data_IF_121656291674
#
_entry.id   IF_121656291674
#
_cell.length_a   1.000
_cell.length_b   1.000
_cell.length_c   1.000
_cell.angle_alpha   90.00
_cell.angle_beta   90.00
_cell.angle_gamma   90.00
#
_symmetry.space_group_name_H-M   'P 1'
#
loop_
_entity.id
_entity.type
_entity.pdbx_description
1 polymer ?
#
# COMPACT_ATOMS: atom_id res chain seq x y z
N UNK A 1 21.46 -5.97 4.96
CA UNK A 1 21.12 -6.40 4.05
C UNK A 1 21.78 -6.46 2.27
N UNK A 2 22.45 -7.20 1.62
CA UNK A 2 22.89 -7.03 0.46
C UNK A 2 21.88 -7.41 -0.67
N UNK A 3 21.11 -5.93 -1.31
CA UNK A 3 20.05 -5.96 -2.22
C UNK A 3 21.26 -6.45 -3.59
N UNK A 4 22.32 -6.46 -3.43
CA UNK A 4 23.20 -6.63 -5.09
C UNK A 4 22.93 -8.08 -4.98
N UNK A 5 22.87 -8.02 -6.78
CA UNK A 5 23.00 -9.87 -7.23
C UNK A 5 23.97 -9.74 -7.22
N UNK A 6 24.67 -11.59 -7.36
CA UNK A 6 25.58 -12.15 -7.68
C UNK A 6 25.91 -12.41 -9.33
N UNK A 7 26.88 -12.66 -10.01
CA UNK A 7 26.81 -13.01 -11.17
C UNK A 7 26.10 -14.04 -11.46
N UNK A 8 26.35 -14.87 -10.15
CA UNK A 8 25.38 -16.41 -10.67
C UNK A 8 23.87 -16.30 -10.19
N UNK A 9 23.38 -15.44 -10.02
CA UNK A 9 22.21 -15.11 -9.32
C UNK A 9 21.69 -13.93 -10.70
N UNK A 10 22.22 -13.61 -11.64
CA UNK A 10 21.93 -12.72 -12.70
C UNK A 10 21.67 -13.68 -13.69
N UNK A 11 22.72 -14.33 -14.07
CA UNK A 11 22.57 -15.45 -14.50
C UNK A 11 21.43 -16.55 -14.74
N UNK A 12 21.36 -17.02 -13.07
CA UNK A 12 19.96 -17.65 -12.86
C UNK A 12 18.62 -16.84 -13.45
N UNK A 13 18.58 -15.78 -12.62
CA UNK A 13 17.47 -15.24 -13.52
C UNK A 13 17.05 -14.64 -14.61
N UNK A 14 18.30 -14.86 -15.72
CA UNK A 14 18.29 -14.28 -17.02
C UNK A 14 17.63 -15.68 -18.00
N UNK A 15 18.28 -17.11 -17.14
CA UNK A 15 17.69 -18.14 -17.73
C UNK A 15 16.54 -18.47 -17.47
N UNK A 16 15.71 -17.89 -16.82
CA UNK A 16 14.19 -18.25 -16.04
C UNK A 16 13.66 -16.81 -16.84
N UNK A 17 13.69 -16.03 -17.78
CA UNK A 17 13.23 -14.87 -18.18
C UNK A 17 12.50 -13.80 -17.49
N UNK A 18 13.02 -13.77 -15.85
CA UNK A 18 13.12 -13.10 -15.08
C UNK A 18 13.51 -11.22 -15.40
N UNK A 19 14.93 -11.69 -15.64
CA UNK A 19 16.21 -10.44 -16.28
C UNK A 19 16.05 -10.59 -17.63
N UNK A 20 15.73 -9.32 -18.15
CA UNK A 20 15.94 -9.37 -19.95
C UNK A 20 16.75 -8.89 -20.93
N UNK A 21 18.04 -8.35 -19.83
CA UNK A 21 18.92 -7.90 -19.93
C UNK A 21 19.19 -6.55 -19.81
N UNK A 22 19.60 -5.63 -19.92
CA UNK A 22 19.68 -3.99 -20.19
C UNK A 22 19.47 -3.60 -20.30
N UNK A 23 18.66 -2.32 -20.02
CA UNK A 23 17.13 -1.62 -20.61
C UNK A 23 18.61 -0.18 -20.98
N UNK A 24 19.14 0.17 -19.79
CA UNK A 24 19.88 1.59 -19.85
C UNK A 24 21.20 1.22 -19.05
N UNK A 25 21.95 2.60 -18.52
CA UNK A 25 23.12 2.36 -17.38
C UNK A 25 21.97 2.48 -16.19
N UNK A 26 22.87 1.34 -15.23
CA UNK A 26 22.13 1.68 -14.27
C UNK A 26 20.04 0.99 -13.55
N UNK A 27 19.73 0.62 -14.64
CA UNK A 27 18.46 -0.47 -14.93
C UNK A 27 19.24 -1.75 -15.73
N UNK A 28 17.78 -2.48 -15.41
CA UNK A 28 17.76 -3.92 -15.61
C UNK A 28 16.28 -4.18 -16.56
N UNK A 29 16.20 -4.59 -17.37
CA UNK A 29 14.36 -4.61 -18.15
C UNK A 29 14.01 -5.94 -17.08
N UNK A 30 13.06 -6.00 -16.31
CA UNK A 30 12.20 -7.08 -15.66
C UNK A 30 11.16 -7.42 -15.98
N UNK A 31 11.27 -8.75 -16.45
CA UNK A 31 9.49 -9.33 -16.80
C UNK A 31 8.34 -8.74 -15.43
N UNK A 32 6.99 -8.58 -16.27
CA UNK A 32 6.26 -8.50 -15.52
C UNK A 32 5.70 -9.72 -14.09
N UNK A 33 6.38 -10.69 -14.50
CA UNK A 33 6.22 -11.70 -13.66
C UNK A 33 6.69 -11.56 -12.50
N UNK A 34 7.70 -10.91 -12.03
CA UNK A 34 7.54 -10.38 -10.78
C UNK A 34 6.74 -9.59 -9.83
N UNK A 35 5.67 -9.07 -10.42
CA UNK A 35 5.05 -8.24 -10.63
C UNK A 35 3.86 -9.26 -9.48
N UNK A 36 3.34 -10.53 -10.03
CA UNK A 36 2.56 -11.29 -10.22
C UNK A 36 2.54 -12.31 -8.67
N UNK A 37 1.62 -11.96 -7.74
CA UNK A 37 1.82 -12.46 -6.59
C UNK A 37 1.98 -14.13 -6.86
N UNK A 38 2.42 -14.38 -6.07
CA UNK A 38 2.51 -15.89 -5.61
C UNK A 38 1.57 -16.99 -5.95
N UNK A 39 1.13 -17.93 -6.87
CA UNK A 39 0.18 -18.62 -7.48
C UNK A 39 -0.10 -19.91 -6.30
N UNK A 40 1.23 -20.56 -5.47
CA UNK A 40 1.13 -21.03 -5.16
C UNK A 40 0.81 -21.04 -3.65
N UNK A 41 -0.25 -20.90 -3.29
CA UNK A 41 -0.74 -21.80 -2.01
C UNK A 41 -1.00 -22.85 -2.41
N UNK A 42 -0.54 -23.82 -3.04
CA UNK A 42 -0.80 -25.50 -2.83
C UNK A 42 -1.51 -25.76 -1.52
N UNK A 43 -2.13 -26.69 -2.36
CA UNK A 43 -3.16 -27.41 -1.08
C UNK A 43 -2.37 -28.15 -0.45
N UNK A 44 -1.84 -27.86 1.06
CA UNK A 44 -1.11 -28.40 1.98
C UNK A 44 -2.02 -28.45 3.02
N UNK A 45 -3.00 -29.42 3.06
CA UNK A 45 -3.74 -29.88 3.98
C UNK A 45 -3.36 -29.41 5.16
N UNK A 46 -3.36 -28.40 5.86
CA UNK A 46 -2.94 -28.34 7.10
C UNK A 46 -3.73 -29.32 8.27
N UNK A 47 -3.49 -30.52 8.56
CA UNK A 47 -4.25 -31.21 9.06
C UNK A 47 -3.30 -30.57 11.02
N UNK A 48 -3.44 -29.55 10.94
CA UNK A 48 -2.91 -28.93 12.59
C UNK A 48 -4.03 -27.87 12.83
N UNK A 49 -4.56 -28.12 14.18
CA UNK A 49 -6.02 -27.72 13.95
C UNK A 49 -5.54 -25.67 15.07
N UNK A 50 -4.53 -24.95 14.30
CA UNK A 50 -4.38 -23.71 14.42
C UNK A 50 -5.76 -23.06 13.72
N UNK A 51 -6.70 -22.24 14.26
CA UNK A 51 -7.19 -21.42 14.35
C UNK A 51 -6.97 -20.16 13.16
N UNK A 52 -7.38 -20.13 11.47
CA UNK A 52 -6.65 -19.31 10.90
C UNK A 52 -7.40 -18.02 11.45
N UNK A 53 -6.35 -17.18 11.44
CA UNK A 53 -6.70 -15.56 11.73
C UNK A 53 -7.19 -15.03 10.61
N UNK A 54 -6.58 -15.27 9.48
CA UNK A 54 -7.05 -14.03 8.36
C UNK A 54 -7.29 -15.05 7.01
N UNK A 55 -8.06 -14.79 5.77
CA UNK A 55 -7.94 -15.22 4.91
C UNK A 55 -7.46 -14.16 3.35
N UNK A 56 -7.41 -14.72 2.61
CA UNK A 56 -6.68 -13.95 1.74
C UNK A 56 -7.63 -14.19 0.18
N UNK A 57 -8.30 -13.68 -1.00
CA UNK A 57 -8.69 -13.80 -2.68
C UNK A 57 -7.07 -13.11 -3.29
N UNK A 58 -7.13 -14.30 -4.23
CA UNK A 58 -6.17 -13.09 -5.36
C UNK A 58 -6.84 -12.79 -6.30
N UNK A 59 -7.37 -11.61 -6.90
CA UNK A 59 -7.64 -11.48 -7.87
C UNK A 59 -6.93 -11.74 -8.85
N UNK A 60 -7.50 -11.83 -10.26
CA UNK A 60 -6.75 -12.55 -11.45
C UNK A 60 -6.30 -11.18 -12.38
N UNK A 61 -4.93 -10.67 -12.63
CA UNK A 61 -4.89 -9.58 -13.47
C UNK A 61 -6.30 -9.91 -14.92
N UNK A 62 -7.00 -9.15 -15.64
CA UNK A 62 -7.86 -9.27 -16.30
C UNK A 62 -7.39 -9.62 -17.81
N UNK A 63 -6.20 -9.49 -18.27
CA UNK A 63 -5.42 -10.13 -18.97
C UNK A 63 -4.01 -9.85 -18.56
N UNK A 64 -3.12 -11.15 -18.87
CA UNK A 64 -2.08 -11.25 -18.76
C UNK A 64 -1.07 -10.39 -19.58
N UNK A 65 -1.06 -8.89 -19.47
CA UNK A 65 0.12 -8.00 -19.79
C UNK A 65 1.38 -8.15 -19.42
N UNK A 66 2.16 -9.70 -19.30
CA UNK A 66 3.33 -9.47 -19.03
C UNK A 66 4.05 -8.71 -19.76
N UNK A 67 3.96 -7.43 -19.19
CA UNK A 67 4.91 -6.12 -19.49
C UNK A 67 6.14 -6.20 -18.65
N UNK A 68 7.15 -6.25 -19.81
CA UNK A 68 8.69 -5.65 -19.12
C UNK A 68 8.54 -4.60 -18.41
N UNK A 69 9.58 -4.21 -17.36
CA UNK A 69 9.75 -2.41 -17.08
C UNK A 69 10.88 -2.27 -16.33
N UNK A 70 11.60 -1.20 -16.56
CA UNK A 70 12.88 -0.73 -16.51
C UNK A 70 12.69 -0.78 -14.89
N UNK A 71 13.79 -1.65 -14.17
CA UNK A 71 13.64 -1.57 -12.52
C UNK A 71 15.43 -0.75 -12.42
N UNK A 72 15.63 -0.31 -10.96
CA UNK A 72 16.83 -0.05 -10.67
C UNK A 72 17.75 -0.79 -10.34
N UNK A 73 19.44 -0.92 -10.99
CA UNK A 73 20.20 -2.06 -10.43
C UNK A 73 20.40 -2.18 -8.73
N UNK A 74 20.60 -1.02 -8.25
CA UNK A 74 20.68 -0.59 -6.69
C UNK A 74 19.68 0.49 -6.13
N UNK A 75 19.52 0.29 -5.36
CA UNK A 75 18.83 1.41 -4.16
C UNK A 75 19.00 2.26 -4.09
N UNK A 76 20.40 2.35 -3.82
CA UNK A 76 21.75 3.56 -3.76
C UNK A 76 22.01 4.45 -4.72
N UNK A 77 21.18 4.11 -5.93
CA UNK A 77 21.25 5.07 -7.37
C UNK A 77 20.55 6.09 -7.53
N UNK A 78 20.84 6.97 -8.69
CA UNK A 78 20.04 7.92 -9.57
C UNK A 78 19.02 7.06 -10.10
N UNK A 79 18.92 6.40 -10.65
CA UNK A 79 17.72 5.11 -11.25
C UNK A 79 16.91 5.21 -9.83
N UNK A 80 17.39 4.54 -8.84
CA UNK A 80 16.45 4.55 -7.34
C UNK A 80 15.43 6.03 -7.16
N UNK A 81 15.97 7.13 -7.37
CA UNK A 81 15.38 8.23 -6.99
C UNK A 81 14.51 8.29 -8.46
N UNK A 82 14.85 8.15 -9.68
CA UNK A 82 13.89 8.68 -10.73
C UNK A 82 12.60 7.38 -10.42
N UNK A 83 13.01 6.27 -9.90
CA UNK A 83 11.89 4.65 -9.39
C UNK A 83 10.80 5.56 -8.42
N UNK A 84 11.35 6.48 -6.97
CA UNK A 84 10.83 7.30 -6.34
C UNK A 84 9.42 8.26 -7.19
N UNK A 85 9.71 8.57 -8.40
CA UNK A 85 8.95 10.24 -9.09
C UNK A 85 10.05 11.00 -9.97
N UNK A 86 11.25 10.86 -9.80
CA UNK A 86 11.60 12.01 -9.92
C UNK A 86 11.98 11.93 -11.37
N UNK A 87 12.45 13.01 -12.17
CA UNK A 87 12.87 13.25 -13.19
C UNK A 87 14.64 13.16 -13.05
N UNK A 88 15.10 12.16 -14.53
CA UNK A 88 16.59 12.23 -14.65
C UNK A 88 17.54 13.47 -13.98
N UNK A 89 17.47 14.58 -14.00
CA UNK A 89 18.25 15.36 -13.85
C UNK A 89 18.07 15.88 -12.56
N UNK A 90 16.88 16.04 -11.35
CA UNK A 90 16.60 15.98 -10.15
C UNK A 90 16.94 14.55 -9.31
N UNK A 91 16.58 13.75 -10.22
CA UNK A 91 17.42 12.54 -9.37
C UNK A 91 18.58 12.26 -9.09
N UNK A 92 19.74 12.70 -10.32
CA UNK A 92 20.84 12.84 -9.62
C UNK A 92 21.39 13.94 -8.72
N UNK A 93 20.54 15.13 -8.76
CA UNK A 93 20.91 16.08 -7.82
C UNK A 93 20.41 15.67 -6.54
N UNK A 94 19.92 15.11 -6.09
CA UNK A 94 19.42 14.44 -4.92
C UNK A 94 20.17 13.40 -4.66
N UNK A 95 20.71 12.62 -5.59
CA UNK A 95 21.39 11.56 -5.15
C UNK A 95 22.94 12.24 -5.16
N UNK A 96 23.38 12.81 -5.70
CA UNK A 96 24.45 13.73 -5.68
C UNK A 96 24.76 14.33 -4.16
N UNK A 97 23.47 15.09 -3.20
CA UNK A 97 23.15 15.84 -2.54
C UNK A 97 23.58 14.64 -1.43
N UNK A 98 23.06 13.88 -1.78
CA UNK A 98 23.10 12.39 -0.55
C UNK A 98 23.70 11.83 -0.29
N UNK A 99 24.97 11.61 -1.39
CA UNK A 99 26.34 11.15 -1.69
C UNK A 99 27.39 11.97 -0.82
N UNK A 100 27.17 13.44 -1.13
CA UNK A 100 28.13 14.31 -0.82
C UNK A 100 27.63 14.05 1.26
N UNK A 101 26.70 14.07 1.45
CA UNK A 101 26.50 14.30 2.67
C UNK A 101 26.91 12.42 3.37
N UNK A 102 27.15 11.61 2.83
CA UNK A 102 27.06 10.13 3.72
C UNK A 102 28.47 10.32 3.32
N UNK A 103 29.86 10.91 2.13
CA UNK A 103 31.28 11.13 2.29
C UNK A 103 31.53 11.70 3.29
N UNK A 104 31.05 12.69 3.66
CA UNK A 104 31.30 13.56 4.78
C UNK A 104 31.23 12.81 6.04
N UNK A 105 30.09 12.10 6.44
CA UNK A 105 29.46 11.87 7.45
C UNK A 105 30.40 10.68 7.92
N UNK A 106 31.04 10.11 7.01
CA UNK A 106 31.51 8.77 6.68
C UNK A 106 30.17 7.76 7.32
N UNK A 107 29.07 7.86 7.04
CA UNK A 107 28.35 6.92 7.40
C UNK A 107 27.89 5.71 6.69
N UNK A 108 27.72 4.32 6.71
CA UNK A 108 27.22 3.64 5.44
C UNK A 108 26.07 3.75 4.51
N UNK A 109 26.00 3.83 3.34
CA UNK A 109 24.49 3.91 2.61
C UNK A 109 23.73 3.29 2.82
N UNK A 110 22.42 4.55 3.65
CA UNK A 110 21.51 4.07 3.97
C UNK A 110 20.46 4.36 2.71
N UNK A 111 19.62 3.62 1.81
CA UNK A 111 18.24 4.00 1.22
C UNK A 111 17.41 4.72 1.86
N UNK A 112 16.79 4.51 3.32
CA UNK A 112 16.22 5.25 4.39
C UNK A 112 16.69 6.61 3.98
N UNK A 113 17.70 7.06 4.49
CA UNK A 113 18.64 8.42 4.28
C UNK A 113 18.43 9.36 3.15
N UNK A 114 18.56 8.27 2.03
CA UNK A 114 18.38 8.97 0.71
C UNK A 114 16.64 9.30 0.78
N UNK A 115 15.73 8.68 1.04
CA UNK A 115 14.18 8.75 1.08
C UNK A 115 14.30 10.37 2.05
N UNK A 116 15.16 10.57 2.53
CA UNK A 116 15.07 12.08 3.20
C UNK A 116 15.20 13.10 2.43
N UNK A 117 16.37 13.07 2.28
CA UNK A 117 16.50 14.00 0.86
C UNK A 117 15.55 14.14 -0.22
N UNK A 118 14.65 12.83 -0.45
CA UNK A 118 13.35 13.40 -1.43
C UNK A 118 12.65 13.82 -1.20
N UNK A 119 12.09 13.45 0.46
CA UNK A 119 11.23 13.93 0.87
C UNK A 119 11.98 15.85 1.10
N UNK A 120 12.79 15.76 1.62
CA UNK A 120 13.37 17.36 1.71
C UNK A 120 13.47 18.23 0.44
N UNK A 121 13.50 17.84 -0.71
CA UNK A 121 13.10 18.25 -2.25
C UNK A 121 11.34 18.27 -2.34
N UNK A 122 10.65 17.32 -2.22
CA UNK A 122 8.83 17.50 -1.82
C UNK A 122 8.58 18.49 -1.22
N UNK A 123 8.86 18.84 0.46
CA UNK A 123 8.25 19.86 1.08
C UNK A 123 8.40 21.16 0.81
N UNK A 124 9.53 21.48 -0.86
CA UNK A 124 9.88 22.79 -1.45
C UNK A 124 7.70 22.94 -1.95
N UNK A 125 7.24 21.96 -2.44
CA UNK A 125 5.75 21.77 -2.48
C UNK A 125 4.78 23.18 -1.66
N UNK A 126 5.17 23.12 -0.61
CA UNK A 126 4.71 24.01 0.31
C UNK A 126 4.76 25.88 -0.12
N UNK A 127 6.04 25.76 -0.62
CA UNK A 127 5.99 27.12 -1.57
C UNK A 127 5.99 27.51 -2.15
N UNK A 128 4.85 26.29 -2.78
CA UNK A 128 4.54 26.07 -4.32
C UNK A 128 3.02 26.42 -4.61
N UNK A 129 2.30 26.65 -3.00
CA UNK A 129 1.24 26.27 -3.05
C UNK A 129 0.24 26.81 -3.54
N UNK A 130 0.71 28.29 -4.46
CA UNK A 130 -0.10 28.55 -5.11
C UNK A 130 -0.61 28.44 -6.73
N UNK A 131 0.70 27.46 -7.42
CA UNK A 131 0.48 27.32 -8.27
C UNK A 131 -0.22 25.88 -8.95
N UNK A 132 -0.67 25.63 -9.86
CA UNK A 132 -1.41 24.55 -10.56
C UNK A 132 -0.52 23.18 -9.96
N UNK A 133 -1.03 22.51 -9.14
CA UNK A 133 -0.61 20.99 -8.79
C UNK A 133 0.80 20.40 -9.74
N UNK A 134 0.07 20.47 -10.85
CA UNK A 134 0.72 19.58 -12.09
C UNK A 134 2.01 20.36 -12.42
N UNK A 135 1.70 22.27 -12.39
CA UNK A 135 2.90 22.51 -12.52
C UNK A 135 4.14 22.87 -11.26
N UNK A 136 3.07 22.65 -10.10
CA UNK A 136 3.96 22.78 -8.74
C UNK A 136 4.98 21.24 -8.42
N UNK A 137 4.61 20.49 -8.84
CA UNK A 137 5.31 19.21 -9.06
C UNK A 137 5.96 18.81 -10.33
N UNK A 138 5.59 19.41 -11.34
CA UNK A 138 6.75 19.68 -12.64
C UNK A 138 8.12 20.37 -11.90
N UNK A 139 7.59 21.41 -11.41
CA UNK A 139 9.33 22.82 -10.85
C UNK A 139 9.95 22.10 -9.98
N UNK A 140 9.58 21.08 -8.85
CA UNK A 140 10.45 20.40 -7.62
C UNK A 140 10.70 18.92 -8.17
N UNK A 141 10.43 18.73 -9.74
CA UNK A 141 11.17 17.57 -11.08
C UNK A 141 10.57 16.58 -10.61
N UNK A 142 8.94 16.79 -10.33
CA UNK A 142 7.82 15.28 -10.53
C UNK A 142 8.07 14.87 -11.54
N UNK A 143 8.14 13.43 -11.93
CA UNK A 143 7.55 13.05 -13.30
C UNK A 143 6.20 13.43 -13.84
N UNK A 144 6.19 13.39 -14.99
CA UNK A 144 4.77 14.00 -15.57
C UNK A 144 3.33 12.71 -15.58
N UNK A 145 4.03 11.88 -15.41
CA UNK A 145 3.30 10.58 -14.70
C UNK A 145 2.60 10.17 -13.70
N UNK A 146 3.77 10.51 -12.78
CA UNK A 146 3.35 10.56 -11.65
C UNK A 146 2.33 11.58 -11.17
N UNK A 147 2.82 12.67 -11.73
CA UNK A 147 2.02 14.03 -11.31
C UNK A 147 1.03 13.83 -12.14
N UNK A 148 0.27 13.48 -13.36
CA UNK A 148 -1.00 12.98 -14.13
C UNK A 148 -1.53 11.97 -13.48
N UNK A 149 -0.98 10.76 -12.47
CA UNK A 149 -1.80 10.23 -11.75
C UNK A 149 -2.05 10.56 -10.61
N UNK A 150 -1.63 11.34 -9.57
CA UNK A 150 -2.02 12.15 -8.60
C UNK A 150 -2.86 12.99 -8.81
N UNK A 151 -2.91 13.31 -9.96
CA UNK A 151 -3.80 14.71 -9.80
C UNK A 151 -4.93 13.93 -10.93
N UNK A 152 -5.34 12.80 -11.25
CA UNK A 152 -5.94 12.32 -12.02
C UNK A 152 -7.79 12.65 -11.60
N UNK A 153 -8.23 13.03 -12.83
CA UNK A 153 -9.91 13.62 -12.33
C UNK A 153 -11.13 12.77 -12.03
N UNK A 154 -10.60 11.16 -12.21
CA UNK A 154 -11.24 10.10 -11.48
C UNK A 154 -11.42 10.03 -10.49
N UNK A 155 -10.43 10.35 -9.69
CA UNK A 155 -9.92 10.63 -8.03
C UNK A 155 -9.73 11.88 -7.62
N UNK A 156 -10.65 13.13 -7.81
CA UNK A 156 -10.97 13.74 -7.57
C UNK A 156 -11.16 14.82 -5.95
N UNK A 157 -11.84 13.72 -5.78
CA UNK A 157 -12.82 13.78 -4.35
C UNK A 157 -11.31 12.94 -3.70
N UNK A 158 -10.67 12.48 -3.67
CA UNK A 158 -9.77 11.41 -3.00
C UNK A 158 -8.47 12.44 -2.80
N UNK A 159 -7.87 12.93 -3.87
CA UNK A 159 -7.00 13.87 -4.02
C UNK A 159 -7.14 15.03 -3.31
N UNK A 160 -8.83 15.64 -3.27
CA UNK A 160 -8.71 16.91 -2.62
C UNK A 160 -8.50 16.30 -0.63
N UNK A 161 -9.10 15.27 -0.58
CA UNK A 161 -8.93 14.96 0.85
C UNK A 161 -8.23 15.34 1.80
N UNK A 162 -6.57 15.36 0.50
CA UNK A 162 -5.49 16.18 1.83
C UNK A 162 -4.61 17.06 0.80
N UNK A 163 -3.58 17.83 1.03
CA UNK A 163 -3.25 18.32 0.61
C UNK A 163 -1.66 18.00 -0.61
N UNK A 164 -1.57 19.01 -1.74
CA UNK A 164 -0.77 17.93 -2.76
C UNK A 164 0.74 17.74 -2.08
N UNK A 165 1.60 18.31 -1.56
CA UNK A 165 2.23 17.80 -0.15
C UNK A 165 2.62 16.36 -0.01
N UNK A 166 1.45 15.71 0.92
CA UNK A 166 1.13 15.05 1.45
C UNK A 166 0.73 13.74 0.32
N UNK A 167 0.54 13.94 -0.59
CA UNK A 167 0.33 13.09 -1.73
C UNK A 167 1.36 12.66 -2.50
N UNK A 168 2.62 13.79 -2.89
CA UNK A 168 3.30 13.37 -3.15
C UNK A 168 4.51 12.72 -2.14
N UNK A 169 4.35 13.22 -1.28
CA UNK A 169 5.00 12.56 -0.14
C UNK A 169 4.88 11.20 0.08
N UNK A 170 3.56 10.56 -0.17
CA UNK A 170 3.11 9.51 0.06
C UNK A 170 3.36 8.11 -0.74
N UNK A 171 3.02 8.82 -1.87
CA UNK A 171 3.33 8.07 -3.28
C UNK A 171 5.00 8.02 -3.61
N UNK A 172 5.87 8.99 -2.85
CA UNK A 172 7.86 8.91 -2.80
C UNK A 172 7.99 7.68 -1.56
N UNK A 173 6.58 7.53 -0.48
CA UNK A 173 7.56 6.55 0.24
C UNK A 173 6.29 5.15 -0.25
N UNK A 174 5.83 4.87 -0.86
CA UNK A 174 5.22 4.36 -1.54
C UNK A 174 5.70 3.53 -2.43
N UNK A 175 6.16 4.24 -3.43
CA UNK A 175 7.53 3.83 -4.52
C UNK A 175 9.10 3.14 -3.51
N UNK A 176 9.54 3.81 -2.75
CA UNK A 176 10.41 3.33 -2.14
C UNK A 176 9.93 1.86 -1.03
N UNK A 177 9.03 1.36 -0.64
CA UNK A 177 8.40 0.25 -0.09
C UNK A 177 8.10 -0.56 -1.25
N UNK A 178 7.31 0.10 -2.30
CA UNK A 178 7.70 -1.05 -3.96
C UNK A 178 9.17 -1.65 -3.95
N UNK A 179 9.86 -0.80 -4.18
CA UNK A 179 11.30 -0.89 -4.42
C UNK A 179 12.12 -2.13 -3.87
N UNK A 180 12.12 -1.71 -2.94
CA UNK A 180 12.83 -2.34 -1.63
C UNK A 180 12.11 -3.85 -1.85
N UNK A 181 10.84 -4.19 -1.68
CA UNK A 181 10.08 -4.90 -2.16
C UNK A 181 10.07 -5.66 -3.15
N UNK A 182 10.14 -5.32 -4.42
CA UNK A 182 10.81 -6.02 -6.20
C UNK A 182 12.14 -6.37 -5.79
N UNK A 183 13.14 -5.50 -5.03
CA UNK A 183 14.17 -5.49 -4.78
C UNK A 183 14.99 -7.16 -4.35
N UNK A 184 14.12 -7.38 -2.90
CA UNK A 184 14.26 -8.49 -1.94
C UNK A 184 13.50 -9.96 -2.26
N UNK A 185 12.22 -9.92 -3.73
CA UNK A 185 11.86 -10.65 -4.22
C UNK A 185 12.38 -11.13 -5.24
N UNK A 186 13.24 -10.22 -5.83
CA UNK A 186 13.92 -10.28 -7.71
C UNK A 186 15.48 -11.31 -6.97
N UNK A 187 15.70 -11.11 -5.31
CA UNK A 187 17.33 -11.48 -4.64
C UNK A 187 16.82 -12.59 -4.57
N UNK A 188 15.19 -12.98 -3.29
CA UNK A 188 15.03 -14.83 -3.31
C UNK A 188 15.05 -15.33 -4.40
N UNK A 189 14.24 -14.89 -5.61
CA UNK A 189 14.03 -15.44 -6.81
C UNK A 189 15.14 -16.65 -7.31
N UNK A 190 16.07 -15.39 -7.08
CA UNK A 190 17.54 -15.75 -7.92
C UNK A 190 17.98 -16.97 -6.49
N UNK A 191 18.13 -16.62 -5.34
CA UNK A 191 18.74 -17.60 -4.41
C UNK A 191 17.51 -19.16 -4.98
N UNK A 192 16.43 -18.92 -4.96
CA UNK A 192 16.03 -20.23 -5.07
C UNK A 192 16.28 -21.14 -6.57
N UNK A 193 16.38 -20.17 -7.50
CA UNK A 193 16.88 -20.86 -8.88
C UNK A 193 17.96 -21.40 -9.03
N UNK A 194 19.10 -20.60 -7.90
CA UNK A 194 20.42 -21.16 -8.13
C UNK A 194 20.46 -22.53 -7.08
N UNK A 195 19.76 -22.94 -5.55
CA UNK A 195 19.82 -24.01 -5.06
C UNK A 195 19.07 -24.81 -5.93
N UNK A 196 17.78 -24.49 -6.78
CA UNK A 196 17.44 -26.02 -7.71
C UNK A 196 18.19 -26.35 -8.40
N UNK A 197 18.74 -25.32 -9.08
CA UNK A 197 20.02 -26.09 -10.29
C UNK A 197 21.50 -26.92 -9.36
N UNK A 198 21.55 -26.26 -7.93
CA UNK A 198 23.03 -27.11 -7.81
C UNK A 198 22.53 -28.15 -7.42
N UNK A 199 20.95 -28.51 -6.59
CA UNK A 199 20.38 -29.73 -6.60
C UNK A 199 20.52 -30.91 -7.19
N UNK A 200 20.12 -30.18 -8.61
CA UNK A 200 19.78 -31.45 -9.61
C UNK A 200 21.25 -32.07 -9.75
N UNK A 201 22.22 -31.47 -9.98
CA UNK A 201 23.26 -32.25 -9.79
C UNK A 201 24.16 -33.22 -9.02
N UNK A 202 22.96 -33.85 -7.63
CA UNK A 202 23.33 -34.29 -6.45
C UNK A 202 22.28 -35.56 -6.89
N UNK A 203 21.73 -35.84 -7.28
CA UNK A 203 20.19 -36.90 -7.33
C UNK A 203 21.15 -37.98 -7.81
N UNK A 204 21.62 -39.02 -6.64
CA UNK A 204 22.12 -40.37 -6.83
C UNK A 204 21.77 -41.03 -8.05
N UNK A 205 21.81 -41.96 -9.00
CA UNK A 205 21.32 -42.54 -9.51
C UNK A 205 20.65 -44.08 -8.84
N UNK A 206 19.40 -43.47 -8.43
CA UNK A 206 18.26 -44.56 -8.27
C UNK A 206 17.92 -45.29 -9.08
N UNK A 207 18.14 -46.62 -9.99
CA UNK A 207 17.71 -47.57 -10.67
C UNK A 207 16.48 -47.81 -10.43
N UNK A 208 15.22 -46.93 -11.34
CA UNK A 208 14.01 -47.33 -11.10
C UNK A 208 13.78 -47.76 -12.61
N UNK A 209 13.78 -49.27 -12.40
CA UNK A 209 12.86 -50.65 -13.30
C UNK A 209 11.49 -50.32 -13.03
N UNK A 210 10.80 -49.22 -14.28
CA UNK A 210 9.53 -49.13 -14.64
C UNK A 210 9.33 -49.52 -15.92
N UNK A 211 8.65 -50.00 -16.05
CA UNK A 211 8.10 -50.96 -17.85
C UNK A 211 7.14 -49.60 -18.55
N UNK A 212 8.03 -50.17 -19.50
CA UNK A 212 7.36 -48.70 -20.36
C UNK A 212 5.95 -49.90 -21.11
N UNK A 213 4.69 -49.03 -20.58
CA UNK A 213 3.19 -48.65 -21.86
C UNK A 213 3.41 -47.57 -22.44
N UNK A 214 3.10 -47.94 -24.00
CA UNK A 214 3.48 -46.59 -25.21
C UNK A 214 1.72 -46.44 -24.79
N UNK A 215 1.60 -45.50 -25.42
CA UNK A 215 0.57 -44.66 -26.39
C UNK A 215 0.88 -42.84 -26.71
N UNK A 216 1.34 -43.08 -27.30
CA UNK A 216 0.90 -41.69 -28.79
C UNK A 216 0.71 -40.58 -28.07
N UNK A 217 1.67 -39.50 -28.69
CA UNK A 217 1.15 -38.31 -29.24
C UNK A 217 0.10 -37.25 -29.59
N UNK A 218 0.91 -36.27 -28.61
CA UNK A 218 0.22 -34.82 -28.35
C UNK A 218 1.39 -33.97 -28.93
N UNK A 219 0.78 -33.01 -29.60
CA UNK A 219 2.17 -31.77 -30.21
C UNK A 219 2.20 -30.85 -28.95
N UNK A 220 3.78 -30.22 -29.22
CA UNK A 220 4.80 -29.22 -28.21
C UNK A 220 4.01 -28.12 -28.16
N UNK A 221 2.76 -27.47 -27.58
CA UNK A 221 2.27 -26.75 -26.95
C UNK A 221 3.83 -25.78 -26.42
N UNK A 222 4.05 -24.34 -26.56
CA UNK A 222 5.68 -23.98 -25.88
C UNK A 222 4.36 -23.47 -24.25
N UNK A 223 5.80 -24.33 -23.46
CA UNK A 223 5.19 -24.16 -21.89
C UNK A 223 5.61 -22.95 -21.50
N UNK A 224 4.74 -22.60 -21.17
CA UNK A 224 4.91 -20.94 -20.56
C UNK A 224 5.13 -21.42 -19.03
N UNK A 225 6.48 -20.43 -18.54
CA UNK A 225 6.93 -20.73 -17.53
C UNK A 225 6.26 -20.61 -16.24
N UNK A 226 5.71 -21.42 -16.09
CA UNK A 226 4.75 -21.50 -14.44
C UNK A 226 5.65 -21.67 -13.11
N UNK A 227 6.26 -20.31 -12.94
CA UNK A 227 7.29 -20.05 -12.11
C UNK A 227 5.89 -20.19 -10.95
N UNK A 228 6.57 -21.13 -10.19
CA UNK A 228 5.62 -21.98 -8.70
C UNK A 228 6.15 -20.85 -7.57
N UNK A 229 6.18 -20.17 -7.35
CA UNK A 229 7.12 -19.22 -6.25
C UNK A 229 6.58 -19.90 -4.81
N UNK A 230 7.32 -20.91 -4.53
CA UNK A 230 7.39 -20.91 -2.73
C UNK A 230 7.68 -19.72 -1.99
N UNK A 231 6.66 -19.20 -1.41
CA UNK A 231 7.20 -17.71 -0.56
C UNK A 231 6.74 -17.46 1.19
N UNK A 232 8.00 -18.29 1.66
CA UNK A 232 8.18 -18.18 2.79
C UNK A 232 8.33 -16.79 3.10
N UNK A 233 8.86 -15.86 2.46
CA UNK A 233 10.32 -14.84 2.95
C UNK A 233 8.80 -13.56 2.54
N UNK A 234 8.57 -13.09 1.21
CA UNK A 234 7.50 -12.18 0.56
C UNK A 234 6.21 -11.77 1.58
N UNK A 235 5.71 -12.84 2.01
CA UNK A 235 4.74 -12.14 2.74
C UNK A 235 4.81 -11.98 4.49
N UNK A 236 5.55 -10.83 4.49
CA UNK A 236 6.04 -10.35 5.89
C UNK A 236 4.95 -9.92 6.61
N UNK A 237 3.79 -9.19 5.83
CA UNK A 237 2.29 -8.85 6.12
C UNK A 237 1.21 -9.77 6.28
N UNK A 238 1.44 -11.37 5.75
CA UNK A 238 0.45 -11.83 5.68
C UNK A 238 1.12 -13.99 6.00
N UNK A 239 1.74 -13.93 6.96
CA UNK A 239 1.78 -15.26 7.48
C UNK A 239 1.64 -16.58 6.98
N UNK A 240 1.90 -17.19 6.12
CA UNK A 240 1.47 -18.82 5.79
C UNK A 240 0.87 -19.06 6.63
N UNK A 241 1.32 -19.73 7.80
CA UNK A 241 0.35 -20.20 9.10
C UNK A 241 -0.95 -19.88 9.44
N UNK A 242 -0.97 -18.29 9.47
CA UNK A 242 -1.81 -17.86 9.67
C UNK A 242 -2.98 -16.94 8.56
N UNK A 243 -3.00 -17.49 7.27
CA UNK A 243 -3.92 -16.96 5.89
C UNK A 243 -4.62 -18.39 5.64
N UNK A 244 -5.48 -18.01 4.89
CA UNK A 244 -6.31 -19.03 3.94
C UNK A 244 -6.69 -18.28 2.73
N UNK A 245 -6.18 -19.31 1.98
CA UNK A 245 -6.19 -18.26 0.55
C UNK A 245 -8.11 -19.11 0.35
N UNK A 246 -9.14 -18.30 -0.31
CA UNK A 246 -10.60 -18.30 -0.60
C UNK A 246 -10.69 -17.63 -1.62
N UNK A 247 -11.85 -18.60 -2.23
CA UNK A 247 -12.69 -17.55 -3.10
C UNK A 247 -13.32 -16.19 -2.76
N UNK A 248 -14.17 -16.46 -1.86
CA UNK A 248 -15.00 -15.33 -0.76
C UNK A 248 -14.97 -15.70 0.45
N UNK A 249 -14.78 -14.55 0.96
CA UNK A 249 -15.15 -14.34 2.46
C UNK A 249 -16.38 -14.85 2.93
N UNK A 250 -16.90 -15.58 3.99
CA UNK A 250 -18.03 -16.11 4.36
C UNK A 250 -18.39 -14.59 5.32
N UNK A 251 -19.58 -13.93 4.74
CA UNK A 251 -20.14 -13.08 5.72
C UNK A 251 -20.79 -13.65 6.68
N UNK A 252 -20.52 -13.48 8.70
CA UNK A 252 -20.81 -13.83 9.40
C UNK A 252 -22.25 -13.28 10.15
N UNK A 253 -23.16 -13.66 10.48
CA UNK A 253 -24.37 -13.13 11.30
C UNK A 253 -24.17 -12.53 11.94
N UNK A 254 -25.06 -11.17 12.41
CA UNK A 254 -24.62 -10.76 13.71
C UNK A 254 -23.60 -9.70 13.61
N UNK A 255 -22.66 -9.66 12.46
CA UNK A 255 -21.38 -8.79 12.58
C UNK A 255 -21.63 -8.05 11.62
N UNK A 256 -20.94 -6.57 11.61
CA UNK A 256 -20.85 -5.34 10.85
C UNK A 256 -19.63 -5.41 10.49
N UNK A 257 -19.59 -5.38 8.86
CA UNK A 257 -18.56 -5.42 7.84
C UNK A 257 -18.31 -3.71 7.47
N UNK A 258 -16.54 -3.67 7.50
CA UNK A 258 -16.11 -2.06 7.32
C UNK A 258 -14.94 -2.87 6.45
N UNK A 259 -14.61 -1.55 5.66
CA UNK A 259 -13.35 -1.73 4.41
C UNK A 259 -12.62 -0.91 4.49
N UNK A 260 -11.52 -0.86 3.95
CA UNK A 260 -10.44 -0.10 3.75
C UNK A 260 -9.50 -0.53 2.92
N UNK A 261 -9.55 0.45 1.94
CA UNK A 261 -8.13 0.11 0.51
C UNK A 261 -7.04 1.27 1.17
N UNK A 262 -6.12 0.17 0.43
CA UNK A 262 -4.33 0.54 0.58
C UNK A 262 -3.80 -0.10 -0.31
N UNK A 263 -2.64 0.41 -0.29
CA UNK A 263 -1.27 -0.24 -1.03
C UNK A 263 -0.57 -1.36 0.34
N UNK A 264 -0.08 -2.10 0.30
CA UNK A 264 0.43 -2.65 1.18
C UNK A 264 1.96 -1.69 1.71
N UNK A 265 2.49 -1.20 0.44
CA UNK A 265 3.83 -0.69 0.70
C UNK A 265 3.46 0.49 0.89
N UNK A 266 2.26 1.01 1.89
CA UNK A 266 1.90 2.54 2.59
C UNK A 266 1.83 1.90 4.52
N UNK A 267 1.90 0.13 4.02
CA UNK A 267 2.84 -0.52 5.82
C UNK A 267 3.98 -0.13 5.78
N UNK A 268 4.41 0.32 7.15
CA UNK A 268 5.58 0.39 7.44
C UNK A 268 6.43 -0.92 7.76
N UNK A 269 7.45 -0.96 6.48
CA UNK A 269 8.27 -2.10 6.43
C UNK A 269 8.82 -2.92 7.68
N UNK A 270 8.68 -2.43 8.80
CA UNK A 270 8.76 -2.96 9.98
C UNK A 270 7.85 -3.49 10.72
N UNK A 271 6.68 -2.99 9.96
CA UNK A 271 5.38 -4.01 10.70
C UNK A 271 5.06 -5.26 9.68
N UNK A 272 4.35 -5.95 10.29
CA UNK A 272 3.08 -6.72 9.66
C UNK A 272 1.59 -6.57 10.05
N UNK A 273 1.04 -6.90 9.11
CA UNK A 273 -0.70 -6.48 9.22
C UNK A 273 -1.44 -7.48 10.12
N UNK A 274 -0.77 -8.80 10.01
CA UNK A 274 -0.87 -10.43 10.46
C UNK A 274 0.36 -10.80 11.29
N UNK A 275 0.45 -10.34 12.82
CA UNK A 275 1.50 -10.80 13.00
C UNK A 275 1.64 -12.93 13.50
N UNK A 276 2.80 -13.13 13.89
CA UNK A 276 3.41 -14.21 13.86
C UNK A 276 2.40 -15.38 15.18
N UNK A 277 1.55 -14.65 16.18
CA UNK A 277 0.34 -15.45 16.62
C UNK A 277 -0.85 -15.38 15.96
N UNK A 278 -1.30 -15.02 14.70
CA UNK A 278 -1.89 -14.74 14.06
C UNK A 278 -3.09 -13.33 14.31
N UNK A 279 -2.62 -12.98 15.54
CA UNK A 279 -3.28 -11.44 15.76
C UNK A 279 -3.38 -9.89 14.13
N UNK A 280 -4.48 -9.18 14.67
CA UNK A 280 -4.92 -8.68 13.43
C UNK A 280 -3.62 -7.20 14.21
N UNK A 281 -2.58 -6.58 13.51
CA UNK A 281 -1.62 -5.33 14.11
C UNK A 281 -2.42 -4.19 13.22
N UNK A 282 -3.50 -3.63 13.77
CA UNK A 282 -3.93 -2.49 13.41
C UNK A 282 -3.12 -1.07 13.53
N UNK A 283 -1.52 -1.18 14.25
CA UNK A 283 -1.20 -0.06 14.30
C UNK A 283 -0.12 -0.32 12.42
N UNK A 284 -0.08 -0.93 12.00
CA UNK A 284 0.10 -0.99 10.21
C UNK A 284 -0.60 -0.56 9.45
N UNK A 285 -1.52 -0.21 10.02
CA UNK A 285 -2.95 0.45 8.73
C UNK A 285 -3.67 1.78 9.46
N UNK A 286 -2.92 2.02 10.48
CA UNK A 286 -3.23 3.48 11.11
C UNK A 286 -2.82 4.81 10.40
N UNK A 287 -4.26 5.68 10.32
CA UNK A 287 -3.72 7.13 9.93
C UNK A 287 -3.22 8.03 10.33
N UNK A 288 -2.35 8.87 10.45
CA UNK A 288 -1.53 9.63 11.08
C UNK A 288 -2.95 11.15 11.49
N UNK A 289 -2.66 11.63 12.37
CA UNK A 289 -2.55 12.99 12.70
C UNK A 289 -3.09 13.97 11.31
N UNK A 290 -4.31 14.36 11.66
CA UNK A 290 -4.47 15.72 10.42
C UNK A 290 -5.59 14.83 9.58
N UNK A 291 -6.71 14.25 9.94
CA UNK A 291 -7.66 13.12 8.95
C UNK A 291 -9.00 14.52 9.44
N UNK A 292 -9.81 13.91 9.01
CA UNK A 292 -11.25 14.23 9.61
C UNK A 292 -11.85 14.52 11.30
N UNK A 293 -11.02 13.64 11.62
CA UNK A 293 -11.88 12.89 13.23
C UNK A 293 -10.73 12.95 14.24
N UNK A 294 -9.32 13.09 14.02
CA UNK A 294 -7.83 13.37 14.42
C UNK A 294 -7.01 14.47 14.36
N UNK A 295 -6.80 15.17 15.10
CA UNK A 295 -5.96 16.41 14.70
C UNK A 295 -4.73 15.78 14.90
N UNK A 296 -4.57 15.59 16.26
CA UNK A 296 -2.91 15.09 16.80
C UNK A 296 -2.61 14.09 17.54
N UNK A 297 -3.62 13.26 16.47
CA UNK A 297 -4.08 11.33 17.52
C UNK A 297 -3.91 10.67 16.24
N UNK A 298 -2.98 9.69 16.59
CA UNK A 298 -3.22 8.08 15.07
C UNK A 298 -4.81 7.85 15.38
N UNK A 299 -5.04 7.46 14.05
CA UNK A 299 -6.78 6.79 14.31
C UNK A 299 -7.22 5.76 13.44
N UNK A 300 -7.89 4.66 13.10
CA UNK A 300 -8.23 3.70 12.42
C UNK A 300 -9.54 3.98 11.57
N UNK A 301 -9.49 4.75 10.45
CA UNK A 301 -10.52 4.79 9.79
C UNK A 301 -10.96 3.43 8.91
N UNK A 302 -12.06 3.15 8.56
CA UNK A 302 -12.77 2.18 7.91
C UNK A 302 -13.91 3.05 7.51
N UNK A 303 -14.35 2.12 6.33
CA UNK A 303 -15.59 2.74 5.37
C UNK A 303 -16.74 1.10 5.97
N UNK A 304 -18.14 1.07 5.64
CA UNK A 304 -18.81 0.53 5.74
C UNK A 304 -19.36 0.02 4.19
N UNK A 305 -18.45 0.62 2.77
CA UNK A 305 -18.95 1.08 1.88
C UNK A 305 -17.62 0.33 1.03
N UNK A 306 -18.04 -0.88 0.57
CA UNK A 306 -16.54 -1.10 -0.48
C UNK A 306 -16.26 -0.09 -1.32
N UNK A 307 -17.58 0.25 -2.34
CA UNK A 307 -16.92 1.14 -3.20
C UNK A 307 -16.25 2.37 -2.49
N UNK A 308 -15.89 2.91 -1.50
CA UNK A 308 -15.27 3.89 -0.87
C UNK A 308 -13.41 3.26 -1.15
N UNK A 309 -13.73 2.05 -0.58
CA UNK A 309 -12.63 1.13 -0.38
C UNK A 309 -12.29 1.18 -1.21
N UNK A 310 -12.61 0.93 -2.67
CA UNK A 310 -12.04 0.68 -3.82
C UNK A 310 -11.32 1.90 -4.47
N UNK A 311 -12.50 3.26 -4.36
CA UNK A 311 -11.84 4.28 -4.73
C UNK A 311 -10.66 4.66 -4.63
N UNK A 312 -10.28 4.54 -2.83
CA UNK A 312 -9.02 4.66 -2.25
C UNK A 312 -7.82 4.07 -2.65
N UNK A 313 -7.94 2.07 -3.19
CA UNK A 313 -7.28 1.57 -3.61
C UNK A 313 -7.21 1.66 -5.10
N UNK A 314 -8.15 2.23 -5.77
CA UNK A 314 -7.23 2.20 -7.19
C UNK A 314 -6.81 3.87 -7.50
N UNK A 315 -6.93 4.79 -6.53
CA UNK A 315 -6.18 5.86 -6.42
C UNK A 315 -4.64 5.66 -6.11
N UNK A 316 -4.43 4.88 -5.06
CA UNK A 316 -2.98 4.28 -5.19
C UNK A 316 -2.94 3.26 -5.91
N UNK A 317 -3.67 2.76 -6.89
CA UNK A 317 -2.80 1.63 -7.65
C UNK A 317 -2.30 2.70 -8.76
N UNK A 318 -3.71 3.91 -9.34
CA UNK A 318 -3.09 4.78 -10.44
C UNK A 318 -1.73 5.77 -9.65
N UNK A 319 -1.10 6.13 -8.51
CA UNK A 319 -0.29 6.35 -8.15
C UNK A 319 1.45 5.44 -8.38
N UNK A 320 0.79 4.33 -8.29
CA UNK A 320 2.00 3.51 -8.34
C UNK A 320 1.34 1.89 -9.07
N UNK A 321 2.09 2.04 -10.48
CA UNK A 321 1.79 0.76 -11.59
C UNK A 321 2.26 -0.30 -10.89
N UNK A 322 3.39 -0.24 -10.38
CA UNK A 322 3.85 -1.45 -9.54
C UNK A 322 3.48 -1.98 -8.50
N UNK A 323 2.95 -1.40 -7.54
CA UNK A 323 2.29 -1.64 -6.39
C UNK A 323 1.11 -3.08 -6.72
N UNK A 324 1.00 -3.94 -5.93
CA UNK A 324 -0.34 -4.11 -5.72
C UNK A 324 -0.78 -3.31 -4.63
N UNK A 325 -2.02 -3.57 -4.33
CA UNK A 325 -3.31 -2.64 -3.78
C UNK A 325 -4.11 -4.16 -3.05
N UNK A 326 -4.50 -3.36 -2.18
CA UNK A 326 -5.98 -4.17 -1.01
C UNK A 326 -6.91 -3.78 -0.93
N UNK A 327 -8.12 -4.53 -0.91
CA UNK A 327 -8.85 -4.17 -0.13
C UNK A 327 -8.74 -5.10 1.32
N UNK A 328 -8.73 -4.34 2.63
CA UNK A 328 -9.02 -5.61 3.69
C UNK A 328 -10.48 -4.89 4.45
N UNK A 329 -10.73 -6.24 4.59
CA UNK A 329 -12.38 -6.33 5.08
C UNK A 329 -12.25 -6.67 6.34
N UNK A 330 -12.59 -6.17 7.33
CA UNK A 330 -13.29 -6.87 8.73
C UNK A 330 -14.31 -7.25 9.29
N UNK A 331 -14.80 -7.89 9.55
CA UNK A 331 -16.49 -8.57 10.13
C UNK A 331 -16.06 -8.20 12.01
N UNK A 332 -16.86 -7.22 12.69
CA UNK A 332 -17.14 -6.76 13.79
C UNK A 332 -18.69 -7.69 14.45
N UNK A 333 -18.27 -8.27 15.43
CA UNK A 333 -19.75 -8.84 16.42
C UNK A 333 -20.46 -7.55 16.38
N UNK A 334 -21.61 -7.40 16.41
CA UNK A 334 -22.84 -6.84 16.89
C UNK A 334 -23.06 -6.53 18.14
N UNK A 335 -22.06 -7.51 18.89
CA UNK A 335 -22.03 -7.26 20.62
C UNK A 335 -21.21 -6.36 20.92
N UNK A 336 -19.86 -6.28 20.36
CA UNK A 336 -18.89 -5.75 20.44
C UNK A 336 -19.09 -3.96 20.13
N UNK A 337 -19.98 -4.29 18.86
CA UNK A 337 -20.00 -3.09 18.17
C UNK A 337 -21.16 -2.10 19.38
N UNK A 338 -21.87 -2.56 19.75
CA UNK A 338 -23.04 -2.14 20.89
C UNK A 338 -22.25 -1.76 21.78
N UNK A 339 -21.34 -2.52 22.82
CA UNK A 339 -20.64 -2.03 23.72
C UNK A 339 -19.82 -0.40 23.26
N UNK A 340 -19.57 -0.23 22.54
CA UNK A 340 -18.43 1.13 22.48
C UNK A 340 -19.70 2.33 22.17
N UNK A 341 -18.72 3.68 22.72
CA UNK A 341 -19.18 4.39 22.56
C UNK A 341 -19.65 5.30 21.72
N UNK A 342 -19.97 5.02 20.46
CA UNK A 342 -20.33 5.40 19.17
C UNK A 342 -21.16 7.36 19.62
N UNK A 343 -19.98 7.90 18.55
CA UNK A 343 -21.04 9.26 18.35
C UNK A 343 -20.75 9.67 16.93
N UNK A 344 -21.99 10.18 16.67
CA UNK A 344 -22.40 10.29 15.38
C UNK A 344 -21.60 11.36 15.00
N UNK A 345 -21.46 12.29 14.10
CA UNK A 345 -21.43 13.52 13.41
C UNK A 345 -21.52 13.78 12.24
N UNK A 346 -23.04 13.98 11.31
CA UNK A 346 -23.30 14.17 10.51
C UNK A 346 -23.43 15.82 9.48
N UNK A 347 -22.93 15.85 8.71
CA UNK A 347 -23.21 17.55 7.97
C UNK A 347 -23.97 17.80 8.01
N UNK A 348 -23.72 18.91 8.50
CA UNK A 348 -24.21 20.14 9.68
C UNK A 348 -23.12 20.81 10.19
N UNK A 349 -23.59 21.93 11.01
CA UNK A 349 -22.63 23.19 11.77
C UNK A 349 -21.56 22.49 11.92
N UNK A 350 -21.61 21.65 13.27
CA UNK A 350 -20.77 21.17 14.08
C UNK A 350 -19.69 20.39 13.26
N UNK A 351 -20.26 19.32 12.29
CA UNK A 351 -19.39 18.33 11.62
C UNK A 351 -18.46 19.53 10.84
N UNK A 352 -18.55 20.32 10.06
CA UNK A 352 -18.43 21.99 9.16
C UNK A 352 -17.13 21.90 10.13
N UNK A 353 -17.60 22.61 11.54
CA UNK A 353 -16.21 23.21 12.53
C UNK A 353 -15.36 22.03 12.43
N UNK A 354 -15.98 21.21 12.95
CA UNK A 354 -14.57 20.07 14.16
C UNK A 354 -14.13 19.48 12.79
N UNK A 355 -14.48 18.94 11.64
CA UNK A 355 -13.17 18.34 10.39
C UNK A 355 -12.39 20.10 10.25
N UNK A 356 -13.06 21.08 9.90
CA UNK A 356 -12.22 22.15 9.53
C UNK A 356 -10.98 22.49 10.70
N UNK A 357 -11.39 22.48 12.31
CA UNK A 357 -10.38 22.14 13.36
C UNK A 357 -8.93 21.46 13.05
N UNK A 358 -9.89 20.00 12.73
CA UNK A 358 -9.03 18.70 12.78
C UNK A 358 -8.18 19.15 11.25
N UNK A 359 -8.18 19.33 10.25
CA UNK A 359 -7.63 19.69 9.04
C UNK A 359 -6.76 20.87 9.24
N UNK A 360 -7.08 21.85 10.33
CA UNK A 360 -5.87 22.85 10.40
C UNK A 360 -4.95 22.80 10.82
N UNK A 361 -4.62 21.92 11.40
CA UNK A 361 -3.17 20.98 12.39
C UNK A 361 -2.53 22.51 12.93
N UNK A 362 -3.32 23.31 13.17
CA UNK A 362 -2.74 24.66 13.82
C UNK A 362 -3.23 25.32 15.15
N UNK A 363 -4.12 24.77 15.96
CA UNK A 363 -4.96 24.87 16.87
C UNK A 363 -4.35 24.01 18.17
N UNK A 364 -3.76 24.50 18.89
CA UNK A 364 -3.86 23.63 20.03
C UNK A 364 -4.70 23.13 21.11
N UNK A 365 -6.31 24.02 21.12
CA UNK A 365 -7.35 23.93 21.96
C UNK A 365 -8.64 23.72 21.07
N UNK A 366 -9.01 22.70 21.35
CA UNK A 366 -10.43 22.41 20.83
C UNK A 366 -11.56 23.20 21.49
N UNK A 367 -12.41 23.93 20.31
CA UNK A 367 -13.90 24.38 21.32
C UNK A 367 -14.10 23.31 22.46
N UNK A 368 -14.73 23.49 23.60
CA UNK A 368 -15.23 22.83 24.89
C UNK A 368 -16.73 21.74 24.46
N UNK A 369 -17.31 22.32 22.89
CA UNK A 369 -18.61 21.63 22.71
C UNK A 369 -17.88 19.98 22.54
N UNK A 370 -16.36 20.14 21.91
CA UNK A 370 -16.01 18.81 21.06
C UNK A 370 -14.85 18.03 22.01
N UNK A 371 -14.99 18.55 23.25
CA UNK A 371 -14.29 17.67 24.35
C UNK A 371 -14.82 16.63 24.64
N UNK A 372 -15.91 15.77 24.45
CA UNK A 372 -17.02 14.47 24.46
C UNK A 372 -15.86 13.92 23.18
N UNK A 373 -15.65 13.94 22.26
CA UNK A 373 -15.38 13.30 21.30
C UNK A 373 -14.15 13.11 21.38
N UNK A 374 -13.32 13.80 21.82
CA UNK A 374 -11.81 13.54 22.14
C UNK A 374 -11.26 13.13 23.22
N UNK A 375 -12.59 12.98 24.11
CA UNK A 375 -12.10 12.42 25.24
C UNK A 375 -11.98 10.24 25.40
N UNK A 376 -11.94 9.80 25.40
CA UNK A 376 -11.41 8.25 24.95
C UNK A 376 -11.97 7.58 26.39
N UNK A 377 -12.17 8.89 27.40
CA UNK A 377 -13.59 7.69 28.43
C UNK A 377 -14.45 8.19 28.11
N UNK A 378 -14.73 8.79 27.13
CA UNK A 378 -16.62 9.35 26.30
C UNK A 378 -17.03 8.57 25.20
N UNK A 379 -15.74 8.62 23.99
CA UNK A 379 -16.19 8.19 22.43
C UNK A 379 -14.99 7.55 22.38
N UNK A 380 -15.27 6.19 21.73
CA UNK A 380 -14.89 5.07 21.25
C UNK A 380 -14.31 4.97 19.75
N UNK A 381 -15.75 5.46 19.21
CA UNK A 381 -15.85 5.98 17.63
C UNK A 381 -16.75 6.66 17.43
N UNK A 382 -15.71 7.65 16.28
CA UNK A 382 -16.90 8.70 15.61
C UNK A 382 -17.31 8.17 14.12
N UNK A 383 -18.71 8.43 14.23
CA UNK A 383 -19.35 8.08 12.76
C UNK A 383 -19.54 9.31 11.98
N UNK A 384 -19.27 9.46 10.77
CA UNK A 384 -19.58 10.90 10.16
C UNK A 384 -19.13 10.73 8.53
N UNK A 385 -19.68 11.40 7.51
CA UNK A 385 -19.23 11.25 6.28
C UNK A 385 -17.50 11.74 5.76
N UNK A 386 -16.67 10.99 4.55
CA UNK A 386 -15.83 11.62 4.23
C UNK A 386 -16.22 12.94 3.88
N UNK A 387 -14.39 13.77 4.40
CA UNK A 387 -14.33 15.35 3.40
C UNK A 387 -13.61 15.50 2.66
N UNK A 388 -13.61 15.96 1.90
CA UNK A 388 -12.93 16.56 0.84
C UNK A 388 -12.58 18.09 0.31
N UNK A 389 -11.92 18.54 -0.49
CA UNK A 389 -11.08 19.96 -0.56
C UNK A 389 -10.58 20.95 0.57
N UNK A 390 -9.68 19.68 1.28
CA UNK A 390 -9.00 20.13 2.42
C UNK A 390 -7.71 21.08 1.90
N UNK A 391 -7.22 21.77 0.85
CA UNK A 391 -6.27 22.08 0.12
C UNK A 391 -6.52 24.03 0.65
N UNK A 392 -5.84 24.77 0.59
CA UNK A 392 -5.46 25.82 0.90
C UNK A 392 -6.65 26.75 1.19
N UNK A 393 -7.56 26.57 1.02
CA UNK A 393 -9.10 26.86 1.29
C UNK A 393 -9.45 27.09 2.49
N UNK A 394 -8.99 25.51 2.99
CA UNK A 394 -9.59 25.47 4.39
C UNK A 394 -8.41 26.52 5.55
N UNK A 395 -7.14 26.26 5.22
CA UNK A 395 -6.04 26.81 6.12
C UNK A 395 -6.42 28.41 6.28
N UNK A 396 -7.55 29.28 5.11
CA UNK A 396 -7.58 30.41 4.76
C UNK A 396 -8.79 30.96 5.46
N UNK A 397 -9.74 30.38 5.71
CA UNK A 397 -10.98 30.36 6.31
C UNK A 397 -11.28 30.30 7.47
N UNK A 398 -12.18 31.84 7.77
CA UNK A 398 -12.44 31.74 9.18
C UNK A 398 -13.48 30.84 9.96
N UNK A 399 -13.75 30.85 10.69
CA UNK A 399 -14.69 30.03 11.62
C UNK A 399 -16.37 30.51 10.89
N UNK A 400 -16.52 31.27 10.70
CA UNK A 400 -17.93 32.09 9.96
C UNK A 400 -17.68 31.50 8.24
N UNK A 401 -16.41 31.47 7.76
CA UNK A 401 -16.70 31.40 6.23
C UNK A 401 -16.52 30.00 6.14
N UNK A 402 -16.38 29.22 7.26
CA UNK A 402 -16.25 27.76 7.15
C UNK A 402 -17.91 27.28 7.21
N UNK A 403 -18.95 28.29 7.63
CA UNK A 403 -20.32 27.65 7.60
C UNK A 403 -21.06 27.37 6.50
N UNK A 404 -20.22 28.70 5.62
CA UNK A 404 -21.12 28.59 4.28
C UNK A 404 -20.66 28.29 3.08
N UNK A 405 -18.58 28.18 2.96
CA UNK A 405 -18.05 27.93 1.92
C UNK A 405 -18.20 26.19 2.24
N UNK A 406 -17.93 25.68 3.03
CA UNK A 406 -18.31 23.71 3.11
C UNK A 406 -19.24 23.34 3.30
N UNK A 407 -19.17 23.33 2.08
CA UNK A 407 -21.02 22.77 1.41
C UNK A 407 -20.53 21.06 1.12
N UNK A 408 -22.02 20.60 0.60
CA UNK A 408 -21.97 19.19 0.57
C UNK A 408 -21.24 18.71 -0.80
N UNK A 409 -20.47 19.34 -1.49
CA UNK A 409 -19.48 19.52 -2.87
C UNK A 409 -18.27 19.20 -1.91
N UNK A 410 -17.90 19.65 -0.87
CA UNK A 410 -16.53 18.54 -0.08
C UNK A 410 -16.99 17.70 0.65
N UNK A 411 -18.11 16.66 -0.03
CA UNK A 411 -17.96 15.29 1.06
C UNK A 411 -17.29 14.75 0.02
N UNK A 412 -17.10 13.31 0.00
CA UNK A 412 -16.55 12.04 -1.22
C UNK A 412 -18.01 11.50 -1.25
N UNK A 413 -18.00 11.47 -2.24
CA UNK A 413 -19.56 10.73 -3.23
C UNK A 413 -18.91 9.40 -3.71
N UNK A 414 -19.72 8.12 -3.35
CA UNK A 414 -19.62 6.64 -4.11
C UNK A 414 -20.63 6.54 -4.16
N UNK A 415 -21.16 6.26 -5.88
CA UNK A 415 -22.24 5.66 -6.21
C UNK A 415 -23.36 6.01 -5.71
N UNK A 416 -23.61 7.43 -5.80
CA UNK A 416 -24.59 8.40 -5.50
C UNK A 416 -24.96 9.01 -4.17
N UNK A 417 -24.18 8.18 -2.95
CA UNK A 417 -24.53 9.00 -1.90
C UNK A 417 -23.16 9.42 -1.45
N UNK A 418 -23.37 9.94 -0.23
CA UNK A 418 -21.94 10.86 0.67
C UNK A 418 -21.30 9.29 1.17
N UNK A 419 -19.78 9.54 1.07
CA UNK A 419 -19.48 8.05 1.32
C UNK A 419 -18.74 8.46 2.99
N UNK A 420 -19.29 7.31 4.19
CA UNK A 420 -19.19 7.35 5.29
C UNK A 420 -17.88 6.31 5.76
N UNK A 421 -17.42 6.94 6.93
CA UNK A 421 -16.10 6.60 7.74
C UNK A 421 -16.43 6.15 9.50
N UNK A 422 -16.03 5.09 9.61
CA UNK A 422 -16.26 4.63 10.79
C UNK A 422 -14.35 4.88 12.09
N UNK A 423 -14.47 6.29 12.46
CA UNK A 423 -13.34 6.00 13.27
C UNK A 423 -13.24 6.33 14.11
N UNK A 424 -12.01 4.96 14.72
CA UNK A 424 -11.73 3.94 15.99
C UNK A 424 -11.27 5.42 16.68
N UNK A 425 -10.84 5.89 17.47
CA UNK A 425 -10.39 6.98 18.00
C UNK A 425 -9.45 7.09 19.25
N UNK A 426 -8.96 6.18 19.50
CA UNK A 426 -7.55 5.97 20.38
C UNK A 426 -7.04 4.07 20.07
N UNK A 427 -5.97 3.79 20.87
CA UNK A 427 -5.07 2.47 20.45
C UNK A 427 -5.77 1.95 21.61
N UNK A 428 -6.62 2.31 22.59
CA UNK A 428 -7.51 1.21 23.53
C UNK A 428 -8.47 0.29 22.89
N UNK A 429 -9.01 1.39 22.18
CA UNK A 429 -10.50 0.54 21.11
C UNK A 429 -9.53 0.03 19.82
N UNK A 430 -9.02 0.32 19.17
CA UNK A 430 -8.19 -0.54 18.47
C UNK A 430 -7.45 -1.69 18.77
N UNK A 431 -6.62 -2.41 19.98
CA UNK A 431 -6.46 -3.11 20.31
C UNK A 431 -7.59 -4.21 20.78
N UNK A 432 -8.87 -3.41 21.70
CA UNK A 432 -10.27 -4.27 21.69
C UNK A 432 -10.57 -5.23 20.17
N UNK A 433 -10.83 -3.85 19.04
CA UNK A 433 -11.03 -4.30 17.29
C UNK A 433 -10.35 -5.43 17.11
N UNK A 434 -9.28 -5.55 17.53
CA UNK A 434 -8.33 -6.39 16.69
C UNK A 434 -8.47 -7.84 17.11
N UNK A 435 -8.51 -7.79 18.63
CA UNK A 435 -8.70 -9.38 19.11
C UNK A 435 -10.36 -10.00 18.64
N UNK A 436 -11.49 -9.26 18.50
CA UNK A 436 -12.51 -9.30 18.16
C UNK A 436 -12.52 -9.27 16.75
N UNK A 437 -11.61 -9.28 15.42
CA UNK A 437 -11.63 -9.24 14.38
C UNK A 437 -10.45 -10.35 14.06
N UNK A 438 -10.25 -11.21 14.91
CA UNK A 438 -8.96 -11.82 14.65
C UNK A 438 -9.67 -13.16 14.41
N UNK A 439 -9.18 -14.21 13.32
CA UNK A 439 -9.98 -14.64 12.10
C UNK A 439 -11.07 -14.55 11.14
N UNK A 440 -11.66 -13.27 11.70
CA UNK A 440 -12.50 -12.32 10.63
C UNK A 440 -12.30 -11.28 9.96
N UNK A 441 -10.87 -11.48 9.33
CA UNK A 441 -10.32 -10.66 8.92
C UNK A 441 -10.19 -11.52 7.51
N UNK A 442 -10.61 -10.47 6.26
CA UNK A 442 -10.23 -10.90 4.57
C UNK A 442 -9.68 -9.59 4.01
N UNK A 443 -8.71 -10.25 3.20
CA UNK A 443 -8.10 -9.34 2.19
C UNK A 443 -7.90 -10.02 0.62
N UNK A 444 -8.67 -8.79 0.07
CA UNK A 444 -8.15 -9.24 -1.52
C UNK A 444 -7.15 -8.47 -1.77
N UNK A 445 -6.38 -8.93 -2.46
CA UNK A 445 -5.34 -8.91 -3.55
C UNK A 445 -5.00 -8.44 -4.90
N UNK A 446 -4.84 -7.16 -5.43
CA UNK A 446 -5.10 -6.70 -6.52
C UNK A 446 -3.90 -6.54 -6.97
N UNK A 447 -3.50 -7.05 -8.35
CA UNK A 447 -2.25 -7.01 -8.87
C UNK A 447 -2.41 -5.83 -9.29
N UNK A 448 -0.11 -5.58 -9.46
CA UNK A 448 -0.48 -4.41 -10.21
C UNK A 448 -0.96 -3.56 -11.67
N UNK A 449 -1.17 -2.63 -11.94
CA UNK A 449 -1.67 -2.14 -13.20
C UNK A 449 -1.33 -1.45 -13.75
N UNK A 450 -0.13 -2.21 -15.18
CA UNK A 450 0.75 -2.27 -15.59
C UNK A 450 0.26 -1.19 -17.15
N UNK A 451 -0.84 -1.23 -17.44
CA UNK A 451 -1.70 -1.12 -18.98
C UNK A 451 -2.41 0.32 -17.84
N UNK A 452 -2.41 1.87 -18.72
CA UNK A 452 -3.54 2.12 -18.27
C UNK A 452 -4.94 1.67 -18.75
N UNK A 453 -5.98 1.48 -18.21
CA UNK A 453 -7.54 1.21 -18.44
C UNK A 453 -7.86 2.05 -19.44
N UNK A 454 -8.05 1.14 -20.61
CA UNK A 454 -8.77 1.86 -21.61
C UNK A 454 -9.98 2.44 -21.67
#
# INVERSE_FOLDING_TARGET
MSFRLTVEEVDALTSDNLLLGHSKPGKRKVSGALLTPPSSVGSRSSSSSSTLSASISIKQPIAPTIADFDFPQQLDSPEAVEFLGFNPEVAKIIFDDWNQETIKSGLEPDPYVLLEFALGRAQNLNDLSDRPPLIAMRDIGITRHVAEAITDPRFTNIFESESLYFWVEDTIKVNLATLVRLQQRLKECAAQIVQVKKGKGKRSKVETNVAVSAAESSQPTPSQPTITMDTESDNRHLPEPHVAVIVKPTIHPNHVTLYKGKAPADIDPTEQLIQDDGTLNLISILSRSGGDFNLDRDAWYFTPEIGTAEQYRLFAATRNKTAETWIIQIQIPETFMNSLKVKSLWFGHDFKKFVWFNRLRKMKNYPAQFEELLDPAKTDIIRGYCSTGVDKKYSKMSPHEVQERFTEENLIWTAGRKAEQVCFTHRGVANALALQVTGKTHIEIHPPILSDPE
#
